data_IF_092398420150
#
_entry.id   IF_092398420150
#
_cell.length_a   1.000
_cell.length_b   1.000
_cell.length_c   1.000
_cell.angle_alpha   90.00
_cell.angle_beta   90.00
_cell.angle_gamma   90.00
#
_symmetry.space_group_name_H-M   'P 1'
#
loop_
_entity.id
_entity.type
_entity.pdbx_description
1 polymer ?
#
# COMPACT_ATOMS: atom_id res chain seq x y z
N UNK A 1 16.83 -17.18 -14.21
CA UNK A 1 16.26 -18.16 -13.02
C UNK A 1 14.79 -17.87 -13.06
N UNK A 2 14.16 -19.20 -12.68
CA UNK A 2 12.63 -19.82 -12.84
C UNK A 2 11.84 -19.13 -12.94
N UNK A 3 11.34 -17.89 -11.94
CA UNK A 3 10.58 -16.86 -11.76
C UNK A 3 11.09 -15.00 -11.98
N UNK A 4 10.06 -14.34 -11.44
CA UNK A 4 10.21 -12.71 -12.15
C UNK A 4 9.34 -12.48 -11.39
N UNK A 5 10.00 -11.56 -9.94
CA UNK A 5 9.42 -10.92 -8.91
C UNK A 5 9.49 -9.32 -9.30
N UNK A 6 8.18 -8.47 -9.82
CA UNK A 6 7.70 -7.29 -9.80
C UNK A 6 7.72 -6.46 -8.21
N UNK A 7 8.73 -5.99 -8.13
CA UNK A 7 9.03 -5.36 -6.87
C UNK A 7 8.77 -4.05 -7.22
N UNK A 8 8.61 -3.08 -6.38
CA UNK A 8 7.86 -1.61 -6.34
C UNK A 8 6.59 -0.97 -5.52
N UNK A 9 6.95 0.36 -5.85
CA UNK A 9 5.56 0.98 -4.85
C UNK A 9 4.33 0.76 -5.20
N UNK A 10 3.45 1.26 -4.57
CA UNK A 10 2.12 1.94 -4.68
C UNK A 10 1.60 1.45 -6.18
N UNK A 11 0.50 1.36 -6.70
CA UNK A 11 -0.10 1.63 -7.94
C UNK A 11 0.64 1.73 -9.37
N UNK A 12 2.22 1.40 -9.33
CA UNK A 12 3.15 1.60 -10.27
C UNK A 12 2.93 0.56 -11.45
N UNK A 13 1.79 -0.27 -11.37
CA UNK A 13 0.77 -0.85 -12.43
C UNK A 13 1.83 -2.69 -12.38
N UNK A 14 2.24 -2.48 -11.18
CA UNK A 14 2.72 -4.18 -11.19
C UNK A 14 1.59 -5.33 -11.28
N UNK A 15 0.33 -5.19 -10.27
CA UNK A 15 -0.60 -5.93 -10.71
C UNK A 15 -1.06 -6.35 -12.41
N UNK A 16 -1.14 -4.86 -13.24
CA UNK A 16 -1.34 -4.63 -14.81
C UNK A 16 -0.24 -5.19 -15.35
N UNK A 17 1.30 -5.15 -15.27
CA UNK A 17 1.86 -5.95 -15.86
C UNK A 17 1.98 -7.87 -15.51
N UNK A 18 2.01 -7.71 -13.98
CA UNK A 18 1.31 -9.42 -14.07
C UNK A 18 0.45 -9.98 -14.74
N UNK A 19 -0.69 -9.18 -14.35
CA UNK A 19 -1.98 -9.71 -15.35
C UNK A 19 -1.63 -9.69 -16.92
N UNK A 20 -0.70 -8.74 -17.36
CA UNK A 20 -0.33 -8.62 -18.94
C UNK A 20 -0.05 -10.24 -19.33
N UNK A 21 1.11 -9.96 -18.39
CA UNK A 21 2.13 -11.38 -18.56
C UNK A 21 1.30 -12.48 -18.81
N UNK A 22 0.23 -12.76 -17.56
CA UNK A 22 -0.58 -14.19 -17.39
C UNK A 22 -1.13 -13.88 -18.83
N UNK A 23 -1.67 -13.17 -19.32
CA UNK A 23 -2.76 -13.48 -20.29
C UNK A 23 -1.66 -13.74 -21.94
N UNK A 24 -0.90 -13.16 -22.25
CA UNK A 24 0.35 -13.26 -22.93
C UNK A 24 0.92 -14.74 -22.91
N UNK A 25 0.90 -14.97 -21.88
CA UNK A 25 1.48 -16.66 -21.78
C UNK A 25 0.87 -17.82 -22.11
N UNK A 26 1.10 -18.68 -22.57
CA UNK A 26 0.24 -19.70 -23.40
C UNK A 26 0.18 -20.75 -21.62
N UNK A 27 -1.16 -21.33 -22.08
CA UNK A 27 -1.82 -21.83 -21.14
C UNK A 27 -1.35 -23.53 -21.25
N UNK A 28 -1.69 -24.24 -20.11
CA UNK A 28 -1.88 -24.01 -18.95
C UNK A 28 -2.08 -23.04 -17.65
N UNK A 29 -2.38 -22.30 -17.32
CA UNK A 29 -1.97 -21.25 -16.76
C UNK A 29 -2.54 -20.56 -15.00
N UNK A 30 -2.15 -20.59 -13.80
CA UNK A 30 -3.02 -20.13 -13.19
C UNK A 30 -2.73 -18.52 -12.31
N UNK A 31 -3.49 -17.95 -12.21
CA UNK A 31 -3.90 -16.37 -11.33
C UNK A 31 -4.37 -16.65 -10.18
N UNK A 32 -3.76 -15.84 -8.80
CA UNK A 32 -3.81 -15.92 -7.59
C UNK A 32 -3.41 -15.29 -6.80
N UNK A 33 -3.58 -14.32 -5.49
CA UNK A 33 -3.36 -13.47 -4.35
C UNK A 33 -2.50 -14.63 -3.29
N UNK A 34 -1.19 -14.15 -2.75
CA UNK A 34 -1.03 -14.67 -2.08
C UNK A 34 -1.91 -15.79 -1.08
N UNK A 35 -2.84 -15.37 -0.75
CA UNK A 35 -3.96 -15.25 0.54
C UNK A 35 -4.79 -16.60 -0.20
N UNK A 36 -4.87 -16.63 -0.93
CA UNK A 36 -5.94 -17.82 -2.00
C UNK A 36 -4.87 -18.77 -2.24
N UNK A 37 -3.71 -18.61 -2.16
CA UNK A 37 -2.35 -19.72 -2.48
C UNK A 37 -2.43 -20.47 -0.89
N UNK A 38 -2.44 -19.88 -0.09
CA UNK A 38 -2.31 -20.32 1.60
C UNK A 38 -3.56 -20.98 1.70
N UNK A 39 -4.86 -20.47 1.49
CA UNK A 39 -6.18 -20.87 1.59
C UNK A 39 -6.77 -22.32 0.72
N UNK A 40 -5.97 -22.39 -0.37
CA UNK A 40 -5.50 -23.51 -1.33
C UNK A 40 -5.16 -24.34 -0.68
N UNK A 41 -3.79 -24.21 -0.09
CA UNK A 41 -3.12 -25.14 0.89
C UNK A 41 -4.02 -26.29 1.80
N UNK A 42 -4.51 -25.34 2.58
CA UNK A 42 -5.50 -25.36 3.56
C UNK A 42 -6.56 -26.13 3.21
N UNK A 43 -7.12 -26.06 2.08
CA UNK A 43 -8.42 -26.93 1.72
C UNK A 43 -8.07 -27.83 1.34
N UNK A 44 -7.02 -27.97 0.05
CA UNK A 44 -6.67 -29.04 -0.39
C UNK A 44 -5.65 -30.24 0.32
N UNK A 45 -4.67 -29.70 0.74
CA UNK A 45 -3.38 -30.20 1.22
C UNK A 45 -2.37 -29.89 0.43
N UNK A 46 -1.01 -30.22 1.02
CA UNK A 46 -0.37 -29.47 0.58
C UNK A 46 0.50 -30.57 -0.95
N UNK A 47 0.16 -31.72 -0.78
CA UNK A 47 0.54 -32.83 -1.34
C UNK A 47 -0.39 -32.54 -2.80
N UNK A 48 -1.78 -32.46 -2.37
CA UNK A 48 -2.83 -32.31 -3.32
C UNK A 48 -2.51 -31.16 -4.42
N UNK A 49 -2.57 -30.12 -3.74
CA UNK A 49 -1.95 -28.70 -4.51
C UNK A 49 -1.21 -28.20 -5.18
N UNK A 50 0.10 -28.94 -4.72
CA UNK A 50 1.54 -29.52 -6.03
C UNK A 50 0.82 -30.04 -7.17
N UNK A 51 0.17 -31.35 -7.00
CA UNK A 51 -0.11 -31.82 -7.65
C UNK A 51 -1.03 -30.97 -9.01
N UNK A 52 -2.29 -30.46 -8.41
CA UNK A 52 -3.03 -29.45 -8.72
C UNK A 52 -1.76 -28.73 -9.69
N UNK A 53 -1.06 -27.54 -9.27
CA UNK A 53 -0.62 -26.72 -9.82
C UNK A 53 0.69 -27.05 -10.68
N UNK A 54 1.00 -28.28 -10.17
CA UNK A 54 2.28 -28.81 -11.74
C UNK A 54 1.58 -28.57 -12.88
N UNK A 55 0.29 -28.99 -13.28
CA UNK A 55 -0.27 -29.07 -14.57
C UNK A 55 -0.15 -27.72 -15.26
N UNK A 56 0.33 -26.18 -14.68
CA UNK A 56 0.45 -25.23 -15.20
C UNK A 56 1.79 -24.90 -15.61
N UNK A 57 1.65 -24.56 -16.61
CA UNK A 57 3.30 -23.50 -17.22
C UNK A 57 3.18 -22.50 -16.15
N UNK A 58 2.83 -21.68 -15.91
CA UNK A 58 2.99 -20.33 -15.43
C UNK A 58 2.00 -20.38 -14.31
N UNK A 59 2.29 -19.87 -12.91
CA UNK A 59 1.90 -19.45 -12.20
C UNK A 59 2.25 -17.96 -11.54
N UNK A 60 0.86 -17.45 -11.54
CA UNK A 60 1.39 -15.61 -11.24
C UNK A 60 0.42 -15.45 -9.82
N UNK A 61 1.57 -14.99 -9.08
CA UNK A 61 0.95 -14.79 -8.01
C UNK A 61 0.96 -12.82 -7.33
N UNK A 62 -0.31 -12.35 -6.98
CA UNK A 62 -0.64 -11.32 -6.73
C UNK A 62 -0.29 -11.00 -5.46
N UNK A 63 0.13 -9.53 -4.82
CA UNK A 63 0.34 -9.21 -3.54
C UNK A 63 1.24 -10.15 -2.66
N UNK A 64 2.40 -10.85 -3.01
CA UNK A 64 3.06 -11.38 -2.40
C UNK A 64 3.92 -10.96 -1.04
N UNK A 65 3.48 -11.30 0.24
CA UNK A 65 3.78 -10.56 1.40
C UNK A 65 4.17 -12.38 2.21
N UNK A 66 4.91 -12.26 3.04
CA UNK A 66 4.76 -13.11 4.23
C UNK A 66 4.49 -12.24 5.81
N UNK A 67 3.35 -13.19 6.22
CA UNK A 67 2.52 -12.49 7.34
C UNK A 67 3.11 -13.33 8.41
N UNK A 68 3.29 -14.69 8.70
CA UNK A 68 4.07 -15.34 9.42
C UNK A 68 5.19 -16.05 9.37
N UNK A 69 5.86 -17.17 10.24
CA UNK A 69 6.52 -17.82 9.75
C UNK A 69 5.99 -19.07 9.50
N UNK A 70 5.18 -19.69 9.43
CA UNK A 70 4.37 -21.17 8.92
C UNK A 70 4.14 -20.51 7.33
N UNK A 71 3.55 -19.36 7.12
CA UNK A 71 3.41 -19.34 5.95
C UNK A 71 5.18 -19.63 4.66
N UNK A 72 6.32 -18.81 5.39
CA UNK A 72 7.47 -18.88 5.24
C UNK A 72 7.90 -19.68 4.32
N UNK A 73 7.52 -21.06 4.93
CA UNK A 73 8.11 -22.51 5.27
C UNK A 73 7.28 -23.42 3.86
N UNK A 74 6.15 -23.02 4.44
CA UNK A 74 4.82 -23.66 3.05
C UNK A 74 5.26 -22.93 1.87
N UNK A 75 5.17 -21.78 1.83
CA UNK A 75 5.60 -20.66 -0.01
C UNK A 75 6.86 -21.17 -0.06
N UNK A 76 8.16 -21.76 0.42
CA UNK A 76 9.41 -21.86 0.16
C UNK A 76 8.83 -23.49 -0.53
N UNK A 77 8.83 -24.57 0.25
CA UNK A 77 8.75 -25.56 -0.14
C UNK A 77 7.50 -25.66 -1.26
N UNK A 78 6.53 -25.37 -1.26
CA UNK A 78 5.68 -25.14 -2.76
C UNK A 78 6.46 -24.50 -4.08
N UNK A 79 6.67 -23.63 -3.72
CA UNK A 79 7.36 -22.94 -4.88
C UNK A 79 8.66 -23.38 -5.56
N UNK A 80 9.46 -24.58 -4.60
CA UNK A 80 10.43 -25.49 -4.86
C UNK A 80 9.74 -26.44 -5.57
N UNK A 81 8.69 -27.00 -5.01
CA UNK A 81 8.18 -28.23 -5.80
C UNK A 81 7.69 -27.84 -7.17
N UNK A 82 7.01 -26.67 -7.09
CA UNK A 82 6.45 -26.03 -8.78
C UNK A 82 7.44 -25.60 -9.80
N UNK A 83 8.35 -25.32 -9.50
CA UNK A 83 9.71 -24.68 -9.91
C UNK A 83 10.32 -26.00 -10.01
N UNK A 84 10.25 -27.24 -9.60
CA UNK A 84 10.83 -28.48 -10.07
C UNK A 84 10.32 -29.48 -10.63
N UNK A 85 8.46 -29.36 -10.88
CA UNK A 85 7.76 -29.79 -11.72
C UNK A 85 7.80 -28.81 -13.06
N UNK A 86 9.01 -27.76 -13.29
CA UNK A 86 8.78 -26.96 -14.64
C UNK A 86 7.74 -25.83 -14.89
N UNK A 87 7.07 -25.68 -13.70
CA UNK A 87 6.05 -24.61 -13.22
C UNK A 87 6.90 -23.13 -13.25
N UNK A 88 6.72 -22.04 -14.31
CA UNK A 88 7.33 -20.71 -13.96
C UNK A 88 6.48 -19.83 -13.22
N UNK A 89 7.04 -18.53 -11.97
CA UNK A 89 6.22 -18.18 -11.05
C UNK A 89 6.73 -16.86 -11.26
N UNK A 90 5.85 -15.67 -11.88
CA UNK A 90 5.46 -14.67 -11.56
C UNK A 90 5.23 -13.76 -10.17
N UNK A 91 5.55 -13.07 -9.56
CA UNK A 91 4.82 -12.59 -8.52
C UNK A 91 5.36 -10.82 -8.49
N UNK A 92 4.10 -10.23 -7.71
CA UNK A 92 4.32 -8.78 -7.73
C UNK A 92 4.17 -8.63 -6.19
N UNK A 93 5.47 -7.39 -5.69
CA UNK A 93 5.59 -6.69 -4.12
C UNK A 93 5.40 -5.86 -4.05
N UNK A 94 5.27 -5.32 -2.42
CA UNK A 94 5.96 -3.67 -2.17
C UNK A 94 7.16 -3.90 -1.79
N UNK A 95 7.53 -5.18 -1.50
CA UNK A 95 8.64 -5.37 -0.20
C UNK A 95 10.00 -6.29 -1.28
N UNK A 96 10.88 -5.98 -1.25
CA UNK A 96 11.76 -6.67 -1.30
C UNK A 96 11.73 -7.99 -1.07
N UNK A 97 12.37 -8.99 -1.79
CA UNK A 97 12.12 -10.40 -1.57
C UNK A 97 13.35 -10.81 -0.17
N UNK A 98 14.42 -10.08 -0.33
CA UNK A 98 15.92 -10.51 0.77
C UNK A 98 14.99 -9.34 2.02
N UNK A 99 13.82 -9.02 1.80
CA UNK A 99 13.19 -7.68 3.07
C UNK A 99 11.51 -8.64 3.49
N UNK A 100 11.13 -9.60 2.83
CA UNK A 100 10.01 -10.06 3.52
C UNK A 100 10.11 -10.69 4.92
N UNK A 101 8.68 -10.32 5.45
CA UNK A 101 8.60 -11.02 7.19
C UNK A 101 8.88 -9.61 7.84
N UNK A 102 9.77 -8.93 7.13
CA UNK A 102 10.59 -6.90 7.98
C UNK A 102 9.20 -6.46 8.52
N UNK A 103 9.33 -6.46 9.89
CA UNK A 103 7.87 -6.02 10.43
C UNK A 103 6.41 -7.08 11.15
N UNK A 104 6.36 -8.07 10.38
CA UNK A 104 5.71 -9.05 10.66
C UNK A 104 5.95 -9.67 11.72
N UNK A 105 7.08 -10.71 11.59
CA UNK A 105 7.19 -11.77 12.61
C UNK A 105 9.00 -11.71 12.93
N UNK A 106 9.51 -12.26 13.09
CA UNK A 106 10.94 -12.47 13.35
C UNK A 106 11.96 -13.02 12.60
N UNK A 107 11.52 -12.11 11.77
CA UNK A 107 12.29 -12.66 10.41
C UNK A 107 13.83 -12.96 10.45
N UNK A 108 14.72 -12.23 10.83
CA UNK A 108 15.87 -12.78 11.26
C UNK A 108 15.73 -14.01 11.43
N UNK A 109 15.43 -14.74 12.41
CA UNK A 109 15.27 -16.48 12.68
C UNK A 109 15.42 -17.19 11.09
N UNK A 110 14.33 -16.45 10.25
CA UNK A 110 13.88 -17.39 9.15
C UNK A 110 14.82 -16.67 7.68
N UNK A 111 15.65 -15.86 8.07
CA UNK A 111 16.37 -15.36 6.95
C UNK A 111 16.97 -16.65 6.17
N UNK A 112 16.96 -17.59 6.30
CA UNK A 112 17.51 -18.66 5.42
C UNK A 112 16.41 -19.34 4.32
N UNK A 113 15.03 -19.14 4.66
CA UNK A 113 14.09 -19.69 4.53
C UNK A 113 13.50 -18.75 3.04
N UNK A 114 13.51 -17.38 4.07
CA UNK A 114 13.39 -16.04 2.77
C UNK A 114 14.08 -15.81 1.64
N UNK A 115 16.18 -16.25 1.89
CA UNK A 115 17.11 -16.22 0.79
C UNK A 115 16.66 -17.31 -0.12
N UNK A 116 15.83 -18.46 0.32
CA UNK A 116 15.80 -19.51 -0.55
C UNK A 116 14.40 -19.56 -1.73
N UNK A 117 13.57 -18.64 -0.73
CA UNK A 117 12.28 -18.17 -1.79
C UNK A 117 13.02 -17.07 -2.40
N UNK A 118 13.29 -15.60 -1.79
CA UNK A 118 14.08 -15.05 -2.83
C UNK A 118 15.11 -15.80 -4.10
N UNK A 119 15.59 -16.70 -3.72
CA UNK A 119 16.45 -17.40 -4.94
C UNK A 119 15.91 -17.94 -6.06
N UNK A 120 14.52 -18.28 -5.93
CA UNK A 120 13.39 -18.43 -7.19
C UNK A 120 13.20 -17.38 -8.49
N UNK A 121 13.51 -15.93 -7.83
CA UNK A 121 13.11 -15.00 -8.34
C UNK A 121 14.05 -14.13 -8.63
N UNK A 122 14.15 -13.50 -10.07
CA UNK A 122 14.60 -12.15 -10.59
C UNK A 122 13.58 -10.84 -10.39
N UNK A 123 14.16 -10.04 -9.53
CA UNK A 123 13.42 -8.78 -9.45
C UNK A 123 13.66 -7.46 -10.39
N UNK A 124 12.74 -7.64 -10.75
CA UNK A 124 12.41 -6.50 -11.61
C UNK A 124 11.71 -5.38 -11.05
N UNK A 125 12.47 -4.44 -10.64
CA UNK A 125 12.39 -2.70 -10.44
C UNK A 125 11.43 -2.28 -11.16
N UNK A 126 9.46 -2.39 -10.55
CA UNK A 126 8.72 -1.51 -11.89
C UNK A 126 8.71 -0.14 -11.04
N UNK A 127 9.47 0.80 -11.31
CA UNK A 127 9.73 2.17 -11.19
C UNK A 127 8.63 2.78 -11.94
N UNK A 128 8.38 3.94 -11.80
CA UNK A 128 7.27 4.44 -12.44
C UNK A 128 5.93 5.26 -11.22
N UNK A 129 5.27 6.57 -11.62
CA UNK A 129 4.61 7.23 -10.80
C UNK A 129 3.72 6.43 -10.66
N UNK A 130 3.04 6.39 -9.66
CA UNK A 130 1.33 5.55 -9.16
C UNK A 130 0.20 6.00 -10.21
N UNK A 131 0.27 4.88 -11.22
CA UNK A 131 -0.76 5.45 -12.22
C UNK A 131 -1.99 5.23 -11.80
N UNK A 132 -2.44 4.93 -10.88
CA UNK A 132 -3.64 5.54 -10.11
C UNK A 132 -3.52 7.06 -10.16
N UNK A 133 -2.77 7.47 -10.18
CA UNK A 133 -2.64 9.54 -10.33
C UNK A 133 -2.22 9.58 -11.59
N UNK A 134 -2.26 9.03 -12.71
CA UNK A 134 -1.39 9.83 -14.19
C UNK A 134 -3.07 11.02 -14.13
N UNK A 135 -2.54 11.74 -14.13
CA UNK A 135 -3.44 13.11 -14.73
C UNK A 135 -3.79 14.07 -13.29
N UNK A 136 -3.89 13.78 -12.54
CA UNK A 136 -3.86 14.39 -10.91
C UNK A 136 -2.86 15.94 -11.51
N UNK A 137 -3.95 17.07 -11.84
CA UNK A 137 -2.73 18.33 -11.91
C UNK A 137 -1.46 18.95 -10.28
N UNK A 138 -0.80 19.87 -10.68
CA UNK A 138 -0.36 20.22 -9.17
C UNK A 138 -1.54 20.00 -8.36
N UNK A 139 -0.99 19.92 -6.94
CA UNK A 139 -1.37 20.10 -5.69
C UNK A 139 -2.20 21.25 -5.55
N UNK A 140 -3.44 20.83 -5.35
CA UNK A 140 -4.77 22.25 -5.42
C UNK A 140 -4.07 23.00 -4.49
N UNK A 141 -3.57 24.62 -4.79
CA UNK A 141 -3.44 25.19 -3.83
C UNK A 141 -4.77 25.39 -2.96
N UNK A 142 -3.96 25.58 -1.41
CA UNK A 142 -4.83 25.96 0.01
C UNK A 142 -5.29 27.07 -0.80
N UNK A 143 -7.19 26.79 0.12
CA UNK A 143 -7.89 27.72 -0.11
C UNK A 143 -7.87 28.51 1.26
N UNK A 144 -8.17 29.99 1.15
CA UNK A 144 -8.12 30.72 2.39
C UNK A 144 -9.16 30.20 3.46
N UNK A 145 -8.58 30.48 5.30
CA UNK A 145 -9.17 29.86 5.97
C UNK A 145 -10.90 29.86 6.03
N UNK A 146 -11.17 31.13 5.80
CA UNK A 146 -12.77 31.90 5.05
C UNK A 146 -13.58 30.94 4.50
N UNK A 147 -12.57 30.38 3.47
CA UNK A 147 -13.46 29.37 2.39
C UNK A 147 -13.76 28.28 3.00
N UNK A 148 -12.23 27.74 3.58
CA UNK A 148 -12.73 26.19 4.49
C UNK A 148 -13.72 26.29 5.28
N UNK A 149 -14.11 27.38 6.42
CA UNK A 149 -14.95 27.50 7.03
C UNK A 149 -16.59 27.58 6.73
N UNK A 150 -16.85 28.38 5.66
CA UNK A 150 -17.72 29.00 4.94
C UNK A 150 -18.18 27.26 4.18
N UNK A 151 -17.28 26.56 3.38
CA UNK A 151 -17.61 25.27 3.14
C UNK A 151 -18.02 24.01 4.23
N UNK A 152 -17.00 23.61 5.24
CA UNK A 152 -17.81 23.26 6.14
C UNK A 152 -18.74 23.48 7.14
N UNK A 153 -19.79 24.48 6.95
CA UNK A 153 -21.11 24.82 7.87
C UNK A 153 -21.53 24.87 6.76
N UNK A 154 -21.64 24.20 5.92
CA UNK A 154 -22.90 24.35 4.62
C UNK A 154 -22.83 23.13 4.73
N UNK A 155 -22.48 22.00 5.51
CA UNK A 155 -22.41 20.63 5.57
C UNK A 155 -22.35 19.58 6.79
N UNK A 156 -23.52 19.52 7.55
CA UNK A 156 -23.76 19.15 9.36
C UNK A 156 -23.42 17.89 9.40
N UNK A 157 -22.62 17.10 8.30
CA UNK A 157 -21.58 15.69 8.42
C UNK A 157 -19.87 15.81 8.41
N UNK A 158 -19.49 17.43 7.77
CA UNK A 158 -18.64 18.02 7.52
C UNK A 158 -17.70 18.07 9.19
N UNK A 159 -16.74 17.95 9.69
CA UNK A 159 -15.82 19.01 10.69
C UNK A 159 -14.80 19.76 9.78
N UNK A 160 -14.20 20.86 11.12
CA UNK A 160 -13.73 21.83 10.49
C UNK A 160 -12.34 22.19 11.75
N UNK A 161 -11.31 21.83 11.63
CA UNK A 161 -10.56 21.35 12.68
C UNK A 161 -9.08 22.40 12.53
N UNK A 162 -9.13 22.63 13.49
CA UNK A 162 -7.41 23.50 13.30
C UNK A 162 -6.53 22.28 13.26
N UNK A 163 -5.26 22.59 12.82
CA UNK A 163 -4.34 21.41 12.20
C UNK A 163 -3.37 21.21 14.04
N UNK A 164 -3.13 22.04 14.26
CA UNK A 164 -2.16 21.82 15.43
C UNK A 164 -3.08 21.03 16.31
N UNK A 165 -4.11 21.32 16.67
CA UNK A 165 -5.08 20.88 17.58
C UNK A 165 -5.39 19.22 17.35
N UNK A 166 -5.49 19.46 15.98
CA UNK A 166 -6.09 17.52 15.61
C UNK A 166 -4.54 16.79 15.49
N UNK A 167 -3.53 17.31 15.68
CA UNK A 167 -2.28 16.41 15.81
C UNK A 167 -2.33 16.29 17.52
N UNK A 168 -2.32 17.02 18.58
CA UNK A 168 -2.53 17.07 19.30
C UNK A 168 -3.52 16.14 19.67
N UNK A 169 -5.05 15.73 19.33
CA UNK A 169 -5.96 15.05 19.25
C UNK A 169 -4.97 13.38 18.81
N UNK A 170 -4.99 13.45 17.68
CA UNK A 170 -4.61 11.98 17.36
C UNK A 170 -3.10 11.37 18.40
N UNK A 171 -2.59 12.06 18.97
CA UNK A 171 -1.17 11.80 19.77
C UNK A 171 -2.28 11.12 21.01
N UNK A 172 -3.29 11.61 21.35
CA UNK A 172 -4.13 10.82 22.85
C UNK A 172 -4.91 9.59 22.72
N UNK A 173 -5.14 9.34 20.81
CA UNK A 173 -5.52 7.79 20.74
C UNK A 173 -4.81 7.40 19.58
N UNK A 174 -5.22 6.04 20.00
CA UNK A 174 -4.44 4.66 19.24
C UNK A 174 -4.84 4.79 18.18
N UNK A 175 -4.01 4.42 17.19
CA UNK A 175 -4.24 4.71 15.73
C UNK A 175 -5.21 3.65 14.87
N UNK A 176 -5.75 2.67 15.51
CA UNK A 176 -6.85 2.04 15.44
C UNK A 176 -8.38 2.50 15.39
N UNK A 177 -8.09 3.77 16.22
CA UNK A 177 -9.29 4.53 16.55
C UNK A 177 -9.65 5.26 15.28
N UNK A 178 -8.89 5.62 14.17
CA UNK A 178 -8.70 6.91 13.56
C UNK A 178 -9.73 6.35 12.52
N UNK A 179 -10.47 4.82 12.12
CA UNK A 179 -11.48 4.76 11.54
C UNK A 179 -13.25 5.14 11.96
N UNK A 180 -12.76 5.16 13.16
CA UNK A 180 -14.06 5.38 14.13
C UNK A 180 -14.51 6.94 13.82
N UNK A 181 -13.60 8.03 13.59
CA UNK A 181 -12.91 8.86 14.24
C UNK A 181 -13.96 9.90 12.90
N UNK A 182 -13.18 9.23 11.49
CA UNK A 182 -14.26 9.23 9.70
C UNK A 182 -15.11 8.68 9.58
N UNK A 183 -16.20 7.99 10.36
CA UNK A 183 -17.10 7.20 10.01
C UNK A 183 -18.18 8.21 10.22
N UNK A 184 -19.12 8.45 9.10
CA UNK A 184 -19.89 9.34 8.59
C UNK A 184 -19.32 10.79 8.63
N UNK A 185 -17.72 11.02 7.99
CA UNK A 185 -17.77 12.03 7.87
C UNK A 185 -17.70 12.42 6.59
N UNK A 186 -18.65 13.15 6.05
CA UNK A 186 -18.49 13.74 4.38
C UNK A 186 -17.76 14.77 4.22
N UNK A 187 -16.85 15.49 4.66
CA UNK A 187 -15.80 16.42 4.26
C UNK A 187 -15.14 16.93 5.55
N UNK A 188 -13.44 17.12 5.52
CA UNK A 188 -12.71 17.39 6.35
C UNK A 188 -12.19 19.02 6.03
N UNK A 189 -12.57 19.77 6.96
CA UNK A 189 -11.97 20.92 6.99
C UNK A 189 -10.61 21.32 7.76
N UNK A 190 -9.33 21.71 7.18
CA UNK A 190 -8.00 21.67 7.97
C UNK A 190 -7.72 22.96 7.98
N UNK A 191 -7.85 23.69 9.04
CA UNK A 191 -7.70 25.61 9.38
C UNK A 191 -5.79 25.29 9.48
N UNK A 192 -5.09 26.21 9.07
CA UNK A 192 -3.74 26.68 9.54
C UNK A 192 -2.65 25.36 9.37
N UNK A 193 -3.01 24.50 8.05
CA UNK A 193 -1.74 23.65 7.83
C UNK A 193 -0.61 24.15 7.86
N UNK A 194 0.50 23.20 8.48
CA UNK A 194 1.92 23.78 8.35
C UNK A 194 2.32 22.11 8.36
N UNK A 195 4.23 22.77 8.19
CA UNK A 195 4.76 21.87 7.72
C UNK A 195 5.41 20.76 9.14
N UNK A 196 5.14 19.41 9.02
CA UNK A 196 4.65 18.67 10.14
C UNK A 196 6.56 18.00 10.48
N UNK A 197 7.11 18.58 12.00
CA UNK A 197 8.59 18.32 11.87
C UNK A 197 8.63 17.02 12.50
N UNK A 198 7.95 16.59 13.70
CA UNK A 198 8.08 15.25 14.26
C UNK A 198 7.26 14.08 13.60
N UNK A 199 8.60 13.17 13.89
CA UNK A 199 7.82 11.78 13.12
C UNK A 199 7.08 11.10 13.52
N UNK A 200 6.77 11.17 14.67
CA UNK A 200 5.41 10.35 15.45
C UNK A 200 4.24 11.42 15.15
N UNK A 201 4.07 12.63 14.94
CA UNK A 201 2.98 12.78 14.45
C UNK A 201 3.08 12.74 12.97
N UNK A 202 3.64 12.73 12.09
CA UNK A 202 4.05 12.64 10.44
C UNK A 202 3.32 11.41 10.77
N UNK A 203 3.42 10.06 11.50
CA UNK A 203 3.32 9.15 11.00
C UNK A 203 1.68 8.61 11.37
N UNK A 204 1.16 9.49 12.40
CA UNK A 204 -0.36 9.17 12.91
C UNK A 204 -0.99 10.36 11.51
N UNK A 205 -0.44 11.49 11.21
CA UNK A 205 -0.63 11.88 10.10
C UNK A 205 -1.43 11.08 8.88
N UNK A 206 -0.18 9.97 8.29
CA UNK A 206 -0.26 9.20 7.38
C UNK A 206 -1.23 8.13 7.46
N UNK A 207 -1.36 7.65 9.06
CA UNK A 207 -2.59 7.05 9.34
C UNK A 207 -3.71 7.01 8.98
N UNK A 208 -4.14 9.19 9.55
CA UNK A 208 -5.36 8.97 8.99
C UNK A 208 -5.79 10.01 7.71
N UNK A 209 -4.54 9.69 7.40
CA UNK A 209 -4.84 10.15 5.72
C UNK A 209 -5.41 8.41 5.16
N UNK A 210 -4.66 7.74 5.19
CA UNK A 210 -5.38 6.35 4.91
C UNK A 210 -6.42 5.73 5.06
N UNK A 211 -6.65 6.72 6.42
CA UNK A 211 -8.30 6.08 6.68
C UNK A 211 -9.33 7.06 6.05
N UNK A 212 -8.95 8.48 5.58
CA UNK A 212 -9.62 9.71 5.44
C UNK A 212 -9.77 8.61 3.88
N UNK A 213 -8.83 8.73 3.11
CA UNK A 213 -8.71 8.27 1.55
C UNK A 213 -9.64 6.33 1.30
N UNK A 214 -9.76 5.82 2.20
CA UNK A 214 -10.24 4.46 2.36
C UNK A 214 -11.83 4.36 2.21
N UNK A 215 -12.08 5.88 2.26
CA UNK A 215 -13.73 6.33 2.91
C UNK A 215 -14.06 7.32 1.80
N UNK A 216 -13.08 7.48 0.33
CA UNK A 216 -13.38 8.56 -0.50
C UNK A 216 -13.82 10.23 0.75
N UNK A 217 -13.40 10.48 1.22
CA UNK A 217 -13.10 11.76 2.34
C UNK A 217 -12.58 13.06 2.14
N UNK A 218 -13.40 13.92 0.88
CA UNK A 218 -12.85 14.71 0.63
C UNK A 218 -12.20 15.79 1.76
N UNK A 219 -10.74 16.45 1.29
CA UNK A 219 -10.08 17.10 2.48
C UNK A 219 -9.97 18.81 2.01
N UNK A 220 -10.55 19.70 2.89
CA UNK A 220 -10.33 20.91 2.48
C UNK A 220 -9.06 21.62 3.48
N UNK A 221 -8.40 22.49 2.78
CA UNK A 221 -6.99 23.11 3.71
C UNK A 221 -6.97 24.30 3.27
N UNK A 222 -6.63 25.22 3.99
CA UNK A 222 -5.87 26.29 4.51
C UNK A 222 -4.44 26.28 5.02
N UNK A 223 -3.44 27.05 4.56
CA UNK A 223 -1.94 27.36 5.45
C UNK A 223 -1.13 27.17 3.94
N UNK A 224 -0.45 25.93 4.55
CA UNK A 224 0.71 24.86 3.05
C UNK A 224 0.07 24.12 2.53
N UNK A 225 0.18 24.12 1.48
CA UNK A 225 -0.04 23.28 0.54
C UNK A 225 -0.13 21.57 1.12
N UNK A 226 -0.80 21.20 0.69
CA UNK A 226 -0.45 19.71 1.51
C UNK A 226 0.56 18.51 0.94
N UNK A 227 0.94 19.20 -0.16
CA UNK A 227 2.19 18.58 -0.86
C UNK A 227 3.55 18.89 -0.19
N UNK A 228 3.48 19.94 0.79
CA UNK A 228 4.70 20.62 1.35
C UNK A 228 4.12 19.73 2.92
N UNK A 229 3.39 19.22 3.35
CA UNK A 229 3.17 19.08 4.34
C UNK A 229 3.96 18.11 5.52
N UNK A 230 5.11 17.26 4.79
CA UNK A 230 6.13 16.47 4.91
C UNK A 230 7.52 16.95 4.48
N UNK A 231 8.31 17.91 5.69
CA UNK A 231 9.38 18.81 5.10
C UNK A 231 10.45 17.66 4.95
N UNK A 232 11.55 18.23 4.08
CA UNK A 232 12.37 17.18 3.18
C UNK A 232 13.36 16.27 4.07
N UNK A 233 13.81 16.56 5.37
CA UNK A 233 14.05 15.38 6.32
C UNK A 233 13.52 14.70 6.73
N UNK A 234 12.16 14.31 6.57
CA UNK A 234 11.29 13.42 6.51
C UNK A 234 11.51 12.52 5.35
N UNK A 235 11.24 13.51 4.20
CA UNK A 235 11.02 12.80 2.80
C UNK A 235 12.61 12.16 2.61
N UNK A 236 13.39 12.37 3.04
CA UNK A 236 14.78 11.88 2.56
C UNK A 236 15.12 10.32 3.68
N UNK A 237 14.33 10.51 5.12
CA UNK A 237 13.83 9.52 6.07
C UNK A 237 13.86 8.21 5.87
N UNK A 238 13.43 7.19 6.63
CA UNK A 238 13.10 5.85 6.82
C UNK A 238 12.44 5.51 6.48
N UNK A 239 10.96 6.71 6.81
CA UNK A 239 9.45 6.13 6.11
C UNK A 239 9.32 6.68 5.05
N UNK A 240 9.89 7.64 4.14
CA UNK A 240 9.65 8.39 3.12
C UNK A 240 8.62 7.81 1.93
N UNK A 241 8.43 6.55 2.05
CA UNK A 241 7.44 5.69 1.04
C UNK A 241 5.95 6.20 1.37
N UNK A 242 6.19 6.17 3.21
CA UNK A 242 4.91 6.27 3.26
C UNK A 242 4.73 7.69 3.35
N UNK A 243 5.43 8.91 3.68
CA UNK A 243 4.86 10.24 3.38
C UNK A 243 5.36 10.90 1.78
N UNK A 244 5.44 9.82 0.80
CA UNK A 244 5.41 10.20 -0.46
C UNK A 244 3.51 9.37 -0.85
N UNK A 245 3.50 8.25 -0.24
CA UNK A 245 1.92 7.97 -0.02
C UNK A 245 0.69 8.95 -0.23
N UNK A 246 1.20 9.38 1.51
CA UNK A 246 0.19 10.10 2.38
C UNK A 246 -0.04 11.41 1.32
N UNK A 247 0.58 11.84 0.79
CA UNK A 247 0.97 13.37 -0.08
C UNK A 247 0.11 13.11 -1.37
N UNK A 248 0.49 12.12 -2.19
CA UNK A 248 -0.54 11.32 -2.95
C UNK A 248 -2.01 11.23 -2.76
N UNK A 249 -2.45 10.78 -1.54
CA UNK A 249 -3.88 10.60 -1.39
C UNK A 249 -4.41 11.95 -0.93
N UNK A 250 -3.86 12.71 0.22
CA UNK A 250 -3.88 14.60 0.38
C UNK A 250 -4.27 15.02 -0.97
N UNK A 251 -3.61 15.27 -1.86
CA UNK A 251 -3.79 15.51 -2.70
C UNK A 251 -5.23 15.40 -3.92
N UNK A 252 -5.12 14.06 -3.94
CA UNK A 252 -6.31 13.44 -4.31
C UNK A 252 -8.01 14.14 -3.90
N UNK A 253 -7.71 13.57 -2.11
CA UNK A 253 -8.82 14.03 -1.53
C UNK A 253 -9.19 15.81 -1.16
N UNK A 254 -7.63 16.44 -1.61
CA UNK A 254 -8.01 17.83 -1.48
C UNK A 254 -8.56 18.50 -3.40
N UNK A 255 -8.47 17.82 -4.43
CA UNK A 255 -8.75 18.37 -5.76
C UNK A 255 -10.55 17.83 -6.20
N UNK A 256 -11.18 16.70 -5.02
CA UNK A 256 -12.35 16.02 -4.77
C UNK A 256 -13.04 17.00 -3.98
N UNK A 257 -12.33 17.62 -2.76
CA UNK A 257 -12.91 18.79 -2.30
C UNK A 257 -13.48 20.26 -2.87
N UNK A 258 -12.48 20.89 -4.10
CA UNK A 258 -12.78 21.42 -4.46
C UNK A 258 -13.34 21.79 -6.13
N UNK A 259 -13.51 20.79 -6.30
CA UNK A 259 -14.24 20.18 -7.59
C UNK A 259 -15.34 19.90 -7.43
N UNK A 260 -16.27 19.67 -5.77
CA UNK A 260 -17.40 19.39 -5.24
C UNK A 260 -18.16 20.80 -4.84
#
# INVERSE_FOLDING_TARGET
RPGVYLDGGFGVGKTHLLASLWHQAPGPKAYGTFVELTHLVGALGFAATVASLSEHRLLCIDEFELDDPGDTVLMSTLLARLVAAGVHVAATSNTLPGSLGEGRFAAQDFLREIQSLAAFFESVRVDGEDYRHRGLPAAPPPVSEQAVLARTQCDPAATCDGFEPLLSHLEQLHPSRYGALVDGVALVGLTGVRPVTDQAAALRLVVLTDRLYDRDVPVLASGVALDQIFPAELLEGGYRKKYRRAISRLDALARQAQTS
#
